data_IF_916320441435
#
_entry.id   IF_916320441435
#
_cell.length_a   1.000
_cell.length_b   1.000
_cell.length_c   1.000
_cell.angle_alpha   90.00
_cell.angle_beta   90.00
_cell.angle_gamma   90.00
#
_symmetry.space_group_name_H-M   'P 1'
#
loop_
_entity.id
_entity.type
_entity.pdbx_description
1 polymer ?
#
# COMPACT_ATOMS: atom_id res chain seq x y z
N UNK A 1 5.13 13.47 -33.28
CA UNK A 1 5.71 12.44 -32.30
C UNK A 1 4.59 13.07 -30.69
N UNK A 2 3.74 12.87 -30.30
CA UNK A 2 2.52 13.62 -28.98
C UNK A 2 3.63 13.28 -27.72
N UNK A 3 3.74 14.33 -27.12
CA UNK A 3 4.07 14.71 -25.89
C UNK A 3 3.79 13.16 -24.97
N UNK A 4 4.39 11.93 -24.67
CA UNK A 4 3.62 10.94 -23.72
C UNK A 4 3.78 11.39 -22.29
N UNK A 5 3.90 12.21 -21.85
CA UNK A 5 4.05 12.54 -20.07
C UNK A 5 4.43 14.51 -19.97
N UNK A 6 3.46 14.56 -20.24
CA UNK A 6 3.52 16.01 -19.74
C UNK A 6 3.43 16.36 -18.12
N UNK A 7 3.75 15.44 -17.34
CA UNK A 7 3.35 15.37 -15.83
C UNK A 7 5.08 14.78 -15.13
N UNK A 8 5.85 14.37 -15.94
CA UNK A 8 7.24 13.82 -15.58
C UNK A 8 7.15 12.89 -14.20
N UNK A 9 5.97 12.06 -14.23
CA UNK A 9 5.66 10.53 -13.74
C UNK A 9 5.80 9.69 -14.56
N UNK A 10 6.35 9.01 -15.23
CA UNK A 10 6.30 8.02 -16.08
C UNK A 10 6.69 6.68 -15.07
N UNK A 11 6.56 6.35 -14.33
CA UNK A 11 6.47 5.51 -13.00
C UNK A 11 7.18 4.71 -13.73
N UNK A 12 7.77 3.41 -13.33
CA UNK A 12 8.06 2.29 -14.03
C UNK A 12 7.49 1.30 -13.37
N UNK A 13 7.39 1.57 -12.01
CA UNK A 13 6.83 0.45 -10.58
C UNK A 13 5.43 0.68 -10.56
N UNK A 14 4.82 -0.49 -9.93
CA UNK A 14 3.65 -0.15 -9.51
C UNK A 14 3.63 0.76 -8.09
N UNK A 15 3.24 1.83 -8.04
CA UNK A 15 2.41 2.44 -6.70
C UNK A 15 2.37 1.42 -5.98
N UNK A 16 2.81 1.61 -4.42
CA UNK A 16 2.41 0.16 -3.49
C UNK A 16 0.99 -0.09 -2.29
N UNK A 17 0.06 1.26 -3.02
CA UNK A 17 -1.18 1.19 -2.48
C UNK A 17 -1.70 1.90 -3.89
N UNK A 18 -2.87 0.95 -4.44
CA UNK A 18 -3.84 1.82 -5.17
C UNK A 18 -5.58 1.74 -4.22
N UNK A 19 -5.52 2.93 -4.38
CA UNK A 19 -7.10 3.05 -2.98
C UNK A 19 -6.73 2.89 -2.07
N UNK A 20 -7.69 1.77 -1.61
CA UNK A 20 -7.45 0.89 -0.37
C UNK A 20 -6.70 -0.64 -0.74
N UNK A 21 -5.77 -0.77 -1.34
CA UNK A 21 -5.64 -2.33 -1.56
C UNK A 21 -3.93 -2.28 -2.23
N UNK A 22 -3.48 -2.79 -1.45
CA UNK A 22 -1.63 -3.33 -1.22
C UNK A 22 -1.48 -4.22 -2.25
N UNK A 23 -0.48 -3.41 -3.06
CA UNK A 23 -0.18 -4.03 -4.34
C UNK A 23 0.60 -5.38 -4.39
N UNK A 24 0.79 -6.53 -5.45
CA UNK A 24 1.22 -7.56 -5.19
C UNK A 24 0.70 -8.35 -3.69
N UNK A 25 0.14 -7.49 -2.73
CA UNK A 25 -0.49 -8.93 -1.89
C UNK A 25 -2.00 -8.73 -2.04
N UNK A 26 -2.30 -8.19 -2.62
CA UNK A 26 -3.99 -8.44 -2.85
C UNK A 26 -4.61 -8.26 -1.81
N UNK A 27 -4.25 -7.45 -0.61
CA UNK A 27 -4.84 -7.26 0.67
C UNK A 27 -5.20 -5.82 0.92
N UNK A 28 -6.33 -5.57 1.57
CA UNK A 28 -6.62 -4.19 1.85
C UNK A 28 -5.99 -3.35 3.05
N UNK A 29 -5.64 -2.01 3.27
CA UNK A 29 -4.85 -1.75 4.27
C UNK A 29 -5.46 -2.51 6.02
N UNK A 30 -7.18 -2.52 5.57
CA UNK A 30 -7.57 -2.72 6.32
C UNK A 30 -7.34 -4.48 7.01
N UNK A 31 -7.74 -5.27 5.64
CA UNK A 31 -6.89 -6.83 6.42
C UNK A 31 -5.47 -6.85 6.45
N UNK A 32 -4.83 -6.28 5.96
CA UNK A 32 -3.73 -6.45 6.21
C UNK A 32 -3.49 -5.84 7.84
N UNK A 33 -4.18 -4.77 8.16
CA UNK A 33 -4.13 -4.37 10.02
C UNK A 33 -4.67 -5.10 10.64
N UNK A 34 -5.62 -5.93 10.20
CA UNK A 34 -6.28 -6.93 11.08
C UNK A 34 -5.18 -8.12 11.29
N UNK A 35 -4.76 -8.48 9.80
CA UNK A 35 -3.87 -9.45 9.84
C UNK A 35 -2.79 -9.40 10.96
N UNK A 36 -1.89 -8.26 11.28
CA UNK A 36 -0.86 -8.08 12.11
C UNK A 36 -1.10 -7.82 13.10
N UNK A 37 -2.63 -7.57 13.41
CA UNK A 37 -2.97 -7.35 14.72
C UNK A 37 -3.48 -8.58 15.43
N UNK A 38 -3.81 -9.89 14.71
CA UNK A 38 -3.55 -11.14 15.35
C UNK A 38 -2.08 -11.63 15.22
N UNK A 39 -1.40 -11.49 14.86
CA UNK A 39 0.50 -11.47 14.98
C UNK A 39 0.60 -12.11 13.70
N UNK A 40 -0.04 -11.81 12.54
CA UNK A 40 0.17 -12.68 11.40
C UNK A 40 1.57 -11.56 11.09
N UNK A 41 2.32 -11.86 9.83
CA UNK A 41 3.07 -11.39 8.91
C UNK A 41 2.96 -11.86 7.88
N UNK A 42 2.27 -10.95 6.85
CA UNK A 42 1.63 -10.67 5.78
C UNK A 42 3.05 -10.19 4.78
N UNK A 43 2.92 -10.82 3.30
CA UNK A 43 3.82 -10.57 2.84
C UNK A 43 3.78 -8.97 2.13
N UNK A 44 4.43 -7.71 2.94
CA UNK A 44 4.44 -6.74 2.89
C UNK A 44 5.70 -6.07 2.79
N UNK A 45 5.86 -5.40 1.44
CA UNK A 45 7.16 -4.62 1.47
C UNK A 45 7.35 -3.42 2.64
N UNK A 46 8.34 -2.85 2.69
CA UNK A 46 8.22 -2.00 4.00
C UNK A 46 7.92 -1.06 3.61
N UNK A 47 7.53 -0.27 2.60
CA UNK A 47 6.24 0.81 2.65
C UNK A 47 5.12 0.18 2.84
N UNK A 48 4.69 -0.69 2.31
CA UNK A 48 3.45 -1.36 2.68
C UNK A 48 3.18 -0.89 4.25
N UNK A 49 4.42 -2.00 4.90
CA UNK A 49 3.94 -2.55 6.32
C UNK A 49 3.85 -0.67 6.88
N UNK A 50 4.94 0.43 6.94
CA UNK A 50 4.44 1.59 7.33
C UNK A 50 2.92 2.21 6.66
N UNK A 51 2.40 1.93 5.48
CA UNK A 51 1.01 2.51 5.34
C UNK A 51 0.39 1.83 6.44
N UNK A 52 0.70 0.45 6.83
CA UNK A 52 -0.42 -0.69 7.46
C UNK A 52 -0.53 0.67 9.19
N UNK A 53 1.12 0.39 9.48
CA UNK A 53 1.04 0.38 10.33
C UNK A 53 0.16 2.14 10.58
N UNK A 54 0.65 3.29 9.76
CA UNK A 54 -0.02 3.95 10.03
C UNK A 54 -1.32 4.66 10.23
N UNK A 55 -1.97 3.34 9.48
CA UNK A 55 -3.71 3.28 9.20
C UNK A 55 -4.29 2.84 10.46
N UNK A 56 -3.23 1.75 10.97
CA UNK A 56 -3.78 1.33 12.74
C UNK A 56 -3.81 2.09 13.56
N UNK A 57 -2.62 2.90 13.38
CA UNK A 57 -2.69 4.66 14.87
C UNK A 57 -3.70 5.57 14.43
N UNK A 58 -4.34 5.43 13.37
CA UNK A 58 -5.11 6.26 12.77
C UNK A 58 -6.88 5.96 13.09
N UNK A 59 -7.01 4.16 13.06
CA UNK A 59 -8.17 3.91 12.90
C UNK A 59 -8.38 3.02 14.28
N UNK A 60 -7.07 3.19 15.30
CA UNK A 60 -7.39 2.70 16.83
C UNK A 60 -8.24 3.46 17.86
N UNK A 61 -8.77 4.58 17.11
CA UNK A 61 -9.72 5.64 17.88
C UNK A 61 -11.04 5.21 18.19
#
# INVERSE_FOLDING_TARGET
>A
MHDACASGVCGTDVPPLIGSILTGSGLTVAQAAAAVARGESPALTDVQRRIVERWALEHAA
#
